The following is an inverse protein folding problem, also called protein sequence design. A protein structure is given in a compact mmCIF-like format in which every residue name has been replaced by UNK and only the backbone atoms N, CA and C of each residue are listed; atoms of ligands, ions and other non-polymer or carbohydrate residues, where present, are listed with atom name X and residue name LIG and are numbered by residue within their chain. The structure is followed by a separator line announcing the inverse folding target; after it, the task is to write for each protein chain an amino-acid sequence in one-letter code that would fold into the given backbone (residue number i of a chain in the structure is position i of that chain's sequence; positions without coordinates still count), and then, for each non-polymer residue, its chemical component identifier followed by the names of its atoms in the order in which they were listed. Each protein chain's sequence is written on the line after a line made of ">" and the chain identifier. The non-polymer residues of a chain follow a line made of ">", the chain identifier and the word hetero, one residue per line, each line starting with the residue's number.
data_IF_908683382696
#
_entry.id   IF_908683382696
#
_cell.length_a   1.000
_cell.length_b   1.000
_cell.length_c   1.000
_cell.angle_alpha   90.00
_cell.angle_beta   90.00
_cell.angle_gamma   90.00
#
_symmetry.space_group_name_H-M   'P 1'
#
loop_
_entity.id
_entity.type
_entity.pdbx_description
1 polymer ?
#
# COMPACT_ATOMS: atom_id res chain seq x y z
N UNK A 1 -16.12 -42.86 33.78
CA UNK A 1 -15.19 -42.88 34.12
C UNK A 1 -14.22 -43.43 33.33
N UNK A 2 -12.59 -42.83 32.99
CA UNK A 2 -11.97 -43.23 31.32
C UNK A 2 -13.12 -43.01 30.23
N UNK A 3 -12.70 -41.42 29.43
CA UNK A 3 -11.82 -41.39 28.70
C UNK A 3 -11.32 -40.12 28.22
N UNK A 4 -11.40 -38.95 29.61
CA UNK A 4 -10.93 -37.62 29.54
C UNK A 4 -9.73 -38.05 29.65
N UNK A 5 -9.07 -38.30 29.07
CA UNK A 5 -7.70 -39.25 28.81
C UNK A 5 -7.30 -38.74 27.88
N UNK A 6 -8.00 -38.65 26.29
CA UNK A 6 -7.42 -38.53 25.43
C UNK A 6 -7.52 -37.27 24.27
N UNK A 7 -7.73 -36.24 25.20
CA UNK A 7 -7.68 -34.92 24.62
C UNK A 7 -6.20 -33.86 25.24
N UNK A 8 -5.95 -34.59 26.42
CA UNK A 8 -4.59 -34.18 27.46
C UNK A 8 -3.46 -34.96 26.14
N UNK A 9 -3.22 -35.62 25.69
CA UNK A 9 -2.30 -36.17 24.79
C UNK A 9 -1.96 -35.13 23.30
N UNK A 10 -2.57 -34.76 22.74
CA UNK A 10 -2.41 -34.03 21.38
C UNK A 10 -1.86 -32.95 21.51
N UNK A 11 -1.91 -31.76 23.21
CA UNK A 11 -1.11 -30.98 23.53
C UNK A 11 0.59 -30.73 23.88
N UNK A 12 1.30 -32.14 23.77
CA UNK A 12 2.52 -31.86 24.06
C UNK A 12 3.61 -32.51 22.75
N UNK A 13 3.05 -32.85 21.72
CA UNK A 13 3.58 -33.59 20.69
C UNK A 13 4.45 -32.73 19.41
N UNK A 14 4.49 -31.83 19.25
CA UNK A 14 5.82 -31.11 18.22
C UNK A 14 6.31 -30.44 19.15
N UNK A 15 7.76 -30.90 19.34
CA UNK A 15 8.77 -30.26 19.90
C UNK A 15 9.14 -29.11 18.59
N UNK A 16 9.63 -28.24 19.89
CA UNK A 16 10.57 -27.23 19.35
C UNK A 16 11.49 -27.01 18.99
N UNK A 17 11.79 -27.52 17.02
CA UNK A 17 13.46 -27.49 17.15
C UNK A 17 13.72 -26.05 17.25
N UNK A 18 14.87 -25.90 17.97
CA UNK A 18 15.60 -24.82 18.75
C UNK A 18 16.26 -24.57 17.41
N UNK A 19 16.30 -23.79 16.91
CA UNK A 19 17.22 -23.41 15.63
C UNK A 19 17.98 -22.78 17.01
N UNK A 20 19.52 -23.61 16.56
CA UNK A 20 21.00 -22.83 17.03
C UNK A 20 21.03 -21.98 16.09
N UNK A 21 20.87 -20.27 16.76
CA UNK A 21 20.82 -18.98 15.49
C UNK A 21 22.67 -19.34 15.89
N UNK A 22 23.07 -19.17 14.25
CA UNK A 22 24.42 -19.03 13.96
C UNK A 22 24.30 -17.10 14.50
N UNK A 23 25.62 -17.07 15.13
CA UNK A 23 25.98 -16.05 15.76
C UNK A 23 26.85 -14.90 14.63
N UNK A 24 25.82 -14.08 14.20
CA UNK A 24 26.07 -12.89 13.35
C UNK A 24 27.48 -12.87 14.23
N UNK A 25 28.37 -12.05 13.55
CA UNK A 25 29.71 -11.27 13.89
C UNK A 25 29.35 -10.00 13.34
N UNK A 26 28.58 -9.18 13.74
CA UNK A 26 28.14 -7.65 13.95
C UNK A 26 29.39 -7.00 14.11
N UNK A 27 30.49 -6.35 13.51
CA UNK A 27 31.55 -5.48 14.22
C UNK A 27 30.73 -4.48 15.03
N UNK A 28 31.24 -4.18 16.84
CA UNK A 28 30.81 -3.56 17.40
C UNK A 28 30.67 -2.11 17.43
N UNK A 29 30.47 -1.22 16.47
CA UNK A 29 29.94 0.33 16.92
C UNK A 29 29.27 0.74 17.38
N UNK A 30 28.57 0.31 18.78
CA UNK A 30 27.37 0.71 19.69
C UNK A 30 27.68 2.41 20.12
N UNK A 31 27.41 3.25 19.03
CA UNK A 31 27.39 4.56 19.81
C UNK A 31 25.74 4.71 20.15
N UNK A 32 25.67 5.14 21.23
CA UNK A 32 23.94 5.64 21.70
C UNK A 32 22.71 4.82 21.20
N UNK A 33 21.95 4.72 22.33
CA UNK A 33 20.49 4.68 22.31
C UNK A 33 19.82 6.10 22.43
N UNK A 34 20.15 6.56 21.08
CA UNK A 34 19.52 8.28 21.49
C UNK A 34 19.02 8.56 20.17
N UNK A 35 19.86 7.68 18.96
CA UNK A 35 20.07 8.22 17.76
C UNK A 35 18.58 7.28 16.85
N UNK A 36 17.52 8.09 16.86
CA UNK A 36 16.46 7.77 16.15
C UNK A 36 17.12 8.48 14.49
N UNK A 37 17.01 6.72 14.16
CA UNK A 37 17.88 7.09 12.64
C UNK A 37 16.89 7.31 11.68
N UNK A 38 17.44 8.60 11.68
CA UNK A 38 16.45 9.46 10.56
C UNK A 38 16.36 8.71 9.26
N UNK A 39 15.02 8.47 8.94
CA UNK A 39 15.23 7.88 7.51
C UNK A 39 15.00 8.66 6.79
N UNK A 40 15.91 8.96 5.67
CA UNK A 40 16.03 9.62 4.55
C UNK A 40 16.88 9.75 3.08
N UNK A 41 16.73 10.23 2.46
CA UNK A 41 16.70 10.34 1.14
C UNK A 41 18.47 9.11 1.00
N UNK A 42 19.45 9.64 1.76
CA UNK A 42 20.94 9.07 2.47
C UNK A 42 20.62 7.62 2.86
N UNK A 43 19.70 7.14 3.02
CA UNK A 43 19.12 5.50 3.57
C UNK A 43 19.25 4.79 1.98
N UNK A 44 19.12 5.03 0.99
CA UNK A 44 18.74 4.53 -0.19
C UNK A 44 20.13 4.91 -1.70
N UNK A 45 20.37 4.04 -2.58
CA UNK A 45 21.08 4.17 -2.97
C UNK A 45 21.13 5.57 -4.05
N UNK A 46 22.08 6.14 -4.51
CA UNK A 46 21.83 7.46 -5.27
C UNK A 46 20.30 7.39 -6.35
N UNK A 47 20.86 5.92 -7.15
CA UNK A 47 20.16 5.69 -8.26
C UNK A 47 18.87 5.30 -7.85
N UNK A 48 18.59 5.36 -6.87
CA UNK A 48 16.69 4.97 -6.26
C UNK A 48 15.80 6.10 -6.87
N UNK A 49 15.17 5.76 -7.06
CA UNK A 49 13.75 6.81 -7.69
C UNK A 49 12.83 7.19 -6.87
N UNK A 50 12.32 7.78 -6.14
CA UNK A 50 10.97 8.27 -5.53
C UNK A 50 10.42 9.02 -6.66
N UNK A 51 8.85 8.64 -6.85
CA UNK A 51 7.86 8.94 -7.77
C UNK A 51 6.18 9.35 -6.64
N UNK A 52 5.86 9.70 -7.46
CA UNK A 52 4.31 9.68 -7.69
C UNK A 52 3.47 8.84 -8.36
N UNK A 53 1.94 8.35 -8.30
CA UNK A 53 1.01 7.93 -9.38
C UNK A 53 0.12 8.08 -9.53
N UNK A 54 -0.99 8.42 -10.51
CA UNK A 54 -2.04 8.75 -10.63
C UNK A 54 -3.04 8.02 -11.72
N UNK A 55 -4.18 7.93 -11.81
CA UNK A 55 -5.02 7.20 -13.11
C UNK A 55 -5.65 8.27 -13.63
N UNK A 56 -5.72 8.49 -14.73
CA UNK A 56 -6.34 9.51 -15.84
C UNK A 56 -8.15 9.91 -15.15
N UNK A 57 -8.80 9.27 -15.29
CA UNK A 57 -10.08 9.34 -14.45
C UNK A 57 -10.18 10.16 -13.19
N UNK A 58 -9.37 9.52 -12.43
CA UNK A 58 -9.27 10.39 -10.88
C UNK A 58 -8.64 11.54 -11.13
N UNK A 59 -7.42 11.82 -11.99
CA UNK A 59 -6.64 13.11 -12.22
C UNK A 59 -7.37 14.02 -12.62
N UNK A 60 -7.60 13.63 -14.17
CA UNK A 60 -7.62 15.01 -15.34
C UNK A 60 -8.77 15.75 -15.50
N UNK A 61 -10.05 14.73 -16.00
CA UNK A 61 -10.96 15.48 -15.66
C UNK A 61 -11.49 16.07 -17.34
N UNK A 62 -12.25 16.81 -17.57
CA UNK A 62 -12.14 17.42 -18.77
C UNK A 62 -12.94 16.90 -19.34
N UNK A 63 -13.94 15.39 -19.25
CA UNK A 63 -14.25 14.31 -19.39
C UNK A 63 -15.62 14.50 -20.85
N UNK A 64 -15.27 15.54 -21.24
CA UNK A 64 -15.80 16.21 -22.55
C UNK A 64 -15.51 17.20 -23.41
N UNK A 65 -14.16 17.02 -23.23
CA UNK A 65 -13.17 18.00 -23.89
C UNK A 65 -12.09 17.49 -24.34
N UNK A 66 -11.61 18.20 -25.62
CA UNK A 66 -10.44 17.99 -26.40
C UNK A 66 -10.27 16.48 -27.50
N UNK A 67 -11.53 16.87 -27.56
CA UNK A 67 -12.36 15.30 -28.60
C UNK A 67 -12.16 14.14 -27.89
N UNK A 68 -12.02 13.93 -26.53
CA UNK A 68 -12.00 12.56 -25.78
C UNK A 68 -13.44 12.07 -25.74
N UNK A 69 -13.23 10.70 -26.20
CA UNK A 69 -14.49 9.87 -26.65
C UNK A 69 -14.54 9.63 -24.85
N UNK A 70 -15.90 9.15 -24.60
CA UNK A 70 -16.57 8.59 -23.18
C UNK A 70 -15.97 6.90 -23.11
N UNK A 71 -15.12 6.95 -21.67
CA UNK A 71 -15.00 5.87 -21.05
C UNK A 71 -16.10 5.06 -20.21
N UNK A 72 -15.96 3.88 -20.28
CA UNK A 72 -16.73 2.50 -19.10
C UNK A 72 -17.48 3.41 -17.85
N UNK A 73 -16.03 3.72 -17.26
CA UNK A 73 -16.51 4.76 -15.95
C UNK A 73 -17.08 6.10 -15.93
N UNK A 74 -17.36 6.87 -17.20
CA UNK A 74 -18.46 8.23 -17.35
C UNK A 74 -19.27 7.68 -17.88
N UNK A 75 -19.86 6.31 -18.65
CA UNK A 75 -21.19 5.57 -18.58
C UNK A 75 -21.69 5.61 -17.53
N UNK A 76 -20.66 4.62 -16.60
CA UNK A 76 -21.07 4.00 -14.85
C UNK A 76 -21.68 4.81 -14.51
N UNK A 77 -20.63 6.05 -13.91
CA UNK A 77 -20.79 6.60 -13.17
C UNK A 77 -22.48 7.73 -13.36
N UNK A 78 -22.61 8.46 -14.65
CA UNK A 78 -23.79 8.31 -14.97
C UNK A 78 -25.10 7.99 -14.91
N UNK A 79 -24.66 6.52 -14.78
CA UNK A 79 -26.07 6.15 -15.61
C UNK A 79 -26.23 5.49 -13.76
N UNK A 80 -25.55 5.27 -13.06
CA UNK A 80 -25.73 4.67 -11.88
C UNK A 80 -25.02 5.66 -10.73
N UNK A 81 -25.55 6.51 -10.44
CA UNK A 81 -25.03 7.28 -9.54
C UNK A 81 -25.12 6.83 -8.43
N UNK A 82 -26.44 6.19 -7.54
CA UNK A 82 -26.45 5.31 -6.60
C UNK A 82 -25.54 4.55 -6.30
N UNK A 83 -24.84 3.90 -7.34
CA UNK A 83 -23.38 3.09 -6.99
C UNK A 83 -22.38 3.48 -6.68
N UNK A 84 -22.24 5.42 -6.51
CA UNK A 84 -20.82 5.59 -5.90
C UNK A 84 -21.47 6.22 -4.54
N UNK A 85 -20.98 6.96 -3.47
CA UNK A 85 -21.18 6.41 -1.90
C UNK A 85 -22.21 7.99 -2.19
N UNK A 86 -21.14 9.34 -2.82
CA UNK A 86 -21.75 10.57 -2.47
C UNK A 86 -22.18 11.19 -4.17
N UNK A 87 -22.47 9.97 -4.78
CA UNK A 87 -23.12 9.94 -6.44
C UNK A 87 -22.55 10.89 -7.19
N UNK A 88 -21.02 11.36 -6.77
CA UNK A 88 -20.03 12.05 -7.63
C UNK A 88 -19.41 11.43 -9.22
N UNK A 89 -18.90 11.76 -9.82
CA UNK A 89 -18.54 11.45 -11.10
C UNK A 89 -16.99 12.07 -11.45
N UNK A 90 -16.32 11.38 -12.18
CA UNK A 90 -15.14 11.88 -12.89
C UNK A 90 -14.95 13.12 -14.13
N UNK A 91 -16.23 14.43 -13.85
CA UNK A 91 -16.09 14.84 -15.13
C UNK A 91 -15.38 15.98 -15.13
N UNK A 92 -14.75 16.21 -13.73
CA UNK A 92 -13.86 17.68 -13.26
C UNK A 92 -12.70 16.83 -12.50
N UNK A 93 -13.41 16.07 -11.50
CA UNK A 93 -11.93 15.08 -10.70
C UNK A 93 -11.23 16.60 -10.32
N UNK A 94 -9.47 16.29 -10.28
CA UNK A 94 -8.64 17.11 -9.67
C UNK A 94 -8.72 18.50 -10.38
N UNK A 95 -8.74 18.10 -11.58
CA UNK A 95 -8.62 19.33 -12.71
C UNK A 95 -7.44 18.98 -13.90
N UNK A 96 -6.55 18.05 -13.23
CA UNK A 96 -5.28 18.09 -13.88
C UNK A 96 -5.15 18.40 -15.22
N UNK A 97 -6.06 17.93 -16.11
CA UNK A 97 -6.40 18.11 -17.46
C UNK A 97 -5.57 19.39 -17.66
N UNK A 98 -6.41 21.06 -16.55
CA UNK A 98 -6.03 22.41 -17.30
C UNK A 98 -5.11 22.66 -16.46
N UNK A 99 -4.19 21.80 -14.91
CA UNK A 99 -3.61 22.06 -13.86
C UNK A 99 -2.57 21.40 -14.08
N UNK A 100 -2.30 21.30 -14.86
CA UNK A 100 -0.60 20.04 -14.91
C UNK A 100 0.54 20.83 -14.45
N UNK A 101 0.46 22.15 -14.98
CA UNK A 101 1.58 23.23 -15.11
C UNK A 101 1.19 24.05 -13.71
N UNK A 102 2.25 24.39 -12.93
CA UNK A 102 1.97 25.36 -11.60
C UNK A 102 3.01 26.83 -12.26
#
# INVERSE_FOLDING_TARGET
>A
MIKLGFILLLVLGCAVTTSKSAKQNHPKDYASCDAHHIFNRSSFSSDFIFGSAGAAYQFEGAAKEGGRGPCVWDTFTHKYPDKITDRSNGDVAVDSYHRYKV
#
